data_IF_161817564691
#
_entry.id   IF_161817564691
#
_cell.length_a   1.000
_cell.length_b   1.000
_cell.length_c   1.000
_cell.angle_alpha   90.00
_cell.angle_beta   90.00
_cell.angle_gamma   90.00
#
_symmetry.space_group_name_H-M   'P 1'
#
loop_
_entity.id
_entity.type
_entity.pdbx_description
1 polymer ?
#
# COMPACT_ATOMS: atom_id res chain seq x y z
N UNK A 1 27.12 -13.38 15.68
CA UNK A 1 25.96 -12.84 14.59
C UNK A 1 24.54 -13.09 14.98
N UNK A 2 24.59 -11.41 15.02
CA UNK A 2 23.13 -11.13 15.61
C UNK A 2 22.63 -10.96 14.08
N UNK A 3 21.09 -11.59 13.99
CA UNK A 3 20.48 -11.32 12.50
C UNK A 3 19.94 -9.72 12.84
N UNK A 4 20.30 -8.91 12.38
CA UNK A 4 19.92 -7.75 11.70
C UNK A 4 18.37 -8.08 11.50
N UNK A 5 17.13 -7.69 12.62
CA UNK A 5 16.19 -8.22 11.76
C UNK A 5 15.69 -6.59 11.04
N UNK A 6 16.23 -6.72 9.82
CA UNK A 6 14.59 -5.36 9.40
C UNK A 6 13.63 -5.67 9.32
N UNK A 7 12.49 -5.08 9.63
CA UNK A 7 11.02 -4.73 10.50
C UNK A 7 10.53 -4.71 8.86
N UNK A 8 9.84 -6.43 8.54
CA UNK A 8 8.93 -6.67 7.07
C UNK A 8 7.74 -5.82 7.63
N UNK A 9 7.22 -4.73 7.05
CA UNK A 9 5.76 -4.02 7.28
C UNK A 9 5.47 -4.33 5.94
N UNK A 10 4.14 -4.19 5.18
CA UNK A 10 3.00 -4.16 4.53
C UNK A 10 2.42 -2.96 4.56
N UNK A 11 1.34 -2.76 3.44
CA UNK A 11 0.51 -1.80 3.39
C UNK A 11 -1.10 -2.55 2.79
N UNK A 12 -2.15 -1.84 3.35
CA UNK A 12 -3.25 -2.64 2.77
C UNK A 12 -3.77 -1.22 2.38
N UNK A 13 -4.82 -1.31 0.91
CA UNK A 13 -5.15 0.29 0.13
C UNK A 13 -6.81 -0.41 -0.16
N UNK A 14 -8.00 0.56 0.43
CA UNK A 14 -9.14 0.41 -0.39
C UNK A 14 -8.91 1.24 -1.49
N UNK A 15 -9.73 0.36 -2.68
CA UNK A 15 -10.10 1.05 -3.90
C UNK A 15 -10.82 2.45 -3.66
N UNK A 16 -10.37 3.05 -4.32
CA UNK A 16 -11.23 4.77 -4.09
C UNK A 16 -12.48 5.29 -4.71
N UNK A 17 -13.62 5.60 -3.90
CA UNK A 17 -14.92 5.21 -4.29
C UNK A 17 -15.61 6.26 -5.75
N UNK A 18 -14.55 7.04 -5.59
CA UNK A 18 -14.67 8.61 -6.93
C UNK A 18 -13.39 8.76 -7.53
N UNK A 19 -13.73 9.30 -9.03
CA UNK A 19 -12.67 9.73 -9.41
C UNK A 19 -11.36 10.57 -9.21
N UNK A 20 -11.59 11.31 -8.09
CA UNK A 20 -10.54 12.26 -7.93
C UNK A 20 -9.20 11.26 -6.83
N UNK A 21 -10.52 10.32 -6.08
CA UNK A 21 -9.69 9.76 -5.17
C UNK A 21 -8.14 8.68 -5.99
N UNK A 22 -9.04 8.41 -7.60
CA UNK A 22 -8.67 7.53 -8.26
C UNK A 22 -6.80 8.38 -9.03
N UNK A 23 -7.31 9.31 -9.63
CA UNK A 23 -6.56 10.63 -9.53
C UNK A 23 -5.26 10.83 -8.63
N UNK A 24 -5.66 10.19 -7.36
CA UNK A 24 -4.40 10.73 -6.45
C UNK A 24 -3.48 9.54 -5.69
N UNK A 25 -3.96 8.64 -6.10
CA UNK A 25 -3.75 6.75 -5.73
C UNK A 25 -2.30 6.94 -6.01
N UNK A 26 -1.88 6.75 -7.38
CA UNK A 26 -0.36 6.92 -7.87
C UNK A 26 0.27 7.56 -6.96
N UNK A 27 0.38 8.75 -6.71
CA UNK A 27 1.41 9.65 -6.04
C UNK A 27 1.26 8.97 -4.56
N UNK A 28 -0.04 8.46 -3.68
CA UNK A 28 0.21 7.95 -2.30
C UNK A 28 1.23 6.58 -2.39
N UNK A 29 0.97 5.92 -3.71
CA UNK A 29 1.94 4.54 -4.08
C UNK A 29 3.10 4.93 -3.45
N UNK A 30 2.98 6.02 -4.48
CA UNK A 30 4.61 6.11 -4.86
C UNK A 30 5.51 7.37 -3.46
N UNK A 31 4.99 7.66 -2.55
CA UNK A 31 5.40 8.10 -1.31
C UNK A 31 5.34 7.20 -0.43
N UNK A 32 4.36 5.48 -0.46
CA UNK A 32 4.74 4.87 0.55
C UNK A 32 5.68 3.88 -0.15
N UNK A 33 5.94 3.68 -1.27
CA UNK A 33 7.13 2.84 -1.90
C UNK A 33 8.50 2.98 -1.16
N UNK A 34 8.42 4.49 -1.29
CA UNK A 34 10.08 4.97 -0.32
C UNK A 34 10.29 4.65 0.61
N UNK A 35 9.92 3.99 1.45
CA UNK A 35 10.39 3.32 2.69
C UNK A 35 10.19 1.44 2.41
N UNK A 36 10.43 1.03 1.12
CA UNK A 36 10.60 -0.48 0.98
C UNK A 36 9.36 -1.68 1.28
N UNK A 37 8.70 -1.11 1.51
CA UNK A 37 7.47 -2.47 1.92
C UNK A 37 7.61 -3.77 1.11
N UNK A 38 7.44 -4.95 2.05
CA UNK A 38 7.75 -6.07 1.47
C UNK A 38 6.27 -6.15 0.27
N UNK A 39 4.92 -5.73 0.35
CA UNK A 39 4.26 -5.68 -0.63
C UNK A 39 2.66 -5.16 0.25
N UNK A 40 1.97 -4.76 -1.46
CA UNK A 40 0.62 -3.82 -0.97
C UNK A 40 -0.51 -4.70 -1.07
N UNK A 41 -0.94 -4.92 0.18
CA UNK A 41 -2.46 -5.52 -0.47
C UNK A 41 -3.97 -4.46 -0.64
N UNK A 42 -5.17 -5.11 -1.38
CA UNK A 42 -5.73 -4.42 -1.88
C UNK A 42 -7.19 -5.18 -1.68
N UNK A 43 -7.96 -4.46 -0.41
CA UNK A 43 -9.33 -4.77 -0.11
C UNK A 43 -9.94 -5.25 -1.50
N UNK A 44 -10.85 -5.92 -1.86
CA UNK A 44 -11.96 -6.79 -2.40
C UNK A 44 -13.08 -6.28 -1.68
N UNK A 45 -14.18 -5.67 -1.95
CA UNK A 45 -15.17 -5.24 -1.25
C UNK A 45 -16.16 -6.53 -1.38
N UNK A 46 -16.90 -6.85 -0.20
CA UNK A 46 -17.83 -7.85 -0.73
C UNK A 46 -18.94 -7.42 -1.76
N UNK A 47 -19.03 -8.05 -2.71
CA UNK A 47 -20.35 -7.28 -4.12
C UNK A 47 -19.20 -6.43 -4.83
N UNK A 48 -18.18 -6.15 -4.57
CA UNK A 48 -17.51 -5.77 -6.03
C UNK A 48 -17.32 -4.17 -5.89
#
# INVERSE_FOLDING_TARGET
>A
MTASRDPHFSFELFPPRTPPGWAKLPALINELARIKPSFFSVTYGAGG
#
